data_IF_809228039850
#
_entry.id   IF_809228039850
#
_cell.length_a   1.000
_cell.length_b   1.000
_cell.length_c   1.000
_cell.angle_alpha   90.00
_cell.angle_beta   90.00
_cell.angle_gamma   90.00
#
_symmetry.space_group_name_H-M   'P 1'
#
loop_
_entity.id
_entity.type
_entity.pdbx_description
1 polymer ?
#
# COMPACT_ATOMS: atom_id res chain seq x y z
N UNK A 1 12.03 -27.72 -33.87
CA UNK A 1 11.11 -25.86 -33.37
C UNK A 1 9.68 -27.11 -33.21
N UNK A 2 9.83 -26.71 -31.92
CA UNK A 2 8.49 -26.93 -31.23
C UNK A 2 8.35 -26.38 -29.82
N UNK A 3 7.95 -25.37 -29.96
CA UNK A 3 7.02 -24.74 -29.05
C UNK A 3 6.10 -23.49 -29.11
N UNK A 4 5.01 -24.30 -29.60
CA UNK A 4 3.59 -22.76 -29.79
C UNK A 4 2.92 -23.70 -29.68
N UNK A 5 2.42 -23.99 -28.01
CA UNK A 5 1.30 -24.25 -27.33
C UNK A 5 1.66 -24.34 -25.44
N UNK A 6 0.81 -23.18 -25.34
CA UNK A 6 0.32 -23.29 -23.88
C UNK A 6 -0.16 -21.84 -23.34
N UNK A 7 -0.64 -21.68 -24.36
CA UNK A 7 -1.26 -20.15 -24.13
C UNK A 7 -2.42 -19.54 -24.40
N UNK A 8 -3.68 -20.92 -23.88
CA UNK A 8 -5.04 -20.86 -23.44
C UNK A 8 -5.48 -21.83 -22.50
N UNK A 9 -5.18 -22.00 -21.28
CA UNK A 9 -5.38 -21.79 -20.33
C UNK A 9 -5.58 -20.80 -19.14
N UNK A 10 -6.54 -21.08 -17.94
CA UNK A 10 -6.59 -20.10 -17.05
C UNK A 10 -7.24 -18.58 -17.38
N UNK A 11 -8.52 -18.91 -17.75
CA UNK A 11 -9.31 -17.63 -18.08
C UNK A 11 -10.66 -18.12 -18.04
N UNK A 12 -10.89 -18.99 -17.26
CA UNK A 12 -12.02 -19.47 -16.92
C UNK A 12 -12.16 -19.78 -15.53
N UNK A 13 -12.26 -18.95 -14.92
CA UNK A 13 -12.52 -18.79 -13.12
C UNK A 13 -13.28 -17.88 -12.34
N UNK A 14 -14.32 -17.04 -13.33
CA UNK A 14 -15.28 -15.69 -12.78
C UNK A 14 -16.51 -15.72 -13.22
N UNK A 15 -17.25 -16.73 -13.75
CA UNK A 15 -18.91 -16.46 -14.31
C UNK A 15 -19.38 -17.56 -13.11
N UNK A 16 -20.38 -16.81 -12.35
CA UNK A 16 -21.44 -17.52 -11.49
C UNK A 16 -21.81 -16.11 -10.49
N UNK A 17 -22.34 -15.42 -11.06
CA UNK A 17 -23.49 -14.95 -10.23
C UNK A 17 -24.84 -13.90 -11.01
N UNK A 18 -25.75 -14.32 -11.75
CA UNK A 18 -26.96 -13.52 -12.36
C UNK A 18 -27.59 -13.60 -11.75
N UNK A 19 -27.80 -12.22 -10.41
CA UNK A 19 -29.31 -11.94 -10.12
C UNK A 19 -29.77 -11.59 -10.29
N UNK A 20 -31.12 -11.77 -10.41
CA UNK A 20 -32.33 -10.75 -11.49
C UNK A 20 -32.55 -9.72 -10.37
N UNK A 21 -31.98 -8.52 -10.04
CA UNK A 21 -33.06 -7.70 -9.06
C UNK A 21 -34.00 -6.95 -9.65
N UNK A 22 -34.98 -7.40 -8.84
CA UNK A 22 -36.45 -7.22 -9.25
C UNK A 22 -36.51 -5.42 -8.96
N UNK A 23 -37.81 -4.73 -10.37
CA UNK A 23 -38.00 -3.72 -9.96
C UNK A 23 -39.11 -3.30 -9.44
N UNK A 24 -39.51 -2.62 -8.16
CA UNK A 24 -40.81 -2.01 -7.69
C UNK A 24 -40.77 -1.90 -5.97
N UNK A 25 -40.41 -0.88 -5.44
CA UNK A 25 -41.27 -0.15 -4.60
C UNK A 25 -40.25 1.17 -4.26
N UNK A 26 -41.12 2.32 -4.40
CA UNK A 26 -40.97 3.39 -3.79
C UNK A 26 -41.79 3.59 -2.35
N UNK A 27 -41.27 3.37 -1.13
CA UNK A 27 -41.59 4.29 -0.23
C UNK A 27 -41.01 5.67 0.01
N UNK A 28 -42.02 6.69 -0.52
CA UNK A 28 -41.71 8.33 -0.47
C UNK A 28 -41.55 8.28 1.27
N UNK A 29 -40.17 8.88 1.40
CA UNK A 29 -40.14 8.99 3.19
C UNK A 29 -39.21 10.42 2.57
N UNK A 30 -39.90 11.80 2.70
CA UNK A 30 -39.23 13.22 2.76
C UNK A 30 -38.53 13.23 4.32
N UNK A 31 -37.52 12.80 4.02
CA UNK A 31 -36.80 13.19 5.24
C UNK A 31 -35.72 14.68 4.59
N UNK A 32 -36.44 15.86 5.02
CA UNK A 32 -35.87 17.28 4.53
C UNK A 32 -33.91 16.95 5.05
N UNK A 33 -33.32 16.28 4.26
CA UNK A 33 -31.94 16.39 4.03
C UNK A 33 -31.88 17.90 4.00
N UNK A 34 -30.96 18.53 5.18
CA UNK A 34 -30.98 19.78 5.58
C UNK A 34 -29.44 19.83 4.80
N UNK A 35 -29.64 19.83 3.56
CA UNK A 35 -28.36 20.20 2.51
C UNK A 35 -27.28 21.98 3.18
N UNK A 36 -27.36 21.20 4.30
CA UNK A 36 -25.88 22.20 4.55
C UNK A 36 -25.39 22.32 3.79
N UNK A 37 -24.79 21.85 2.67
CA UNK A 37 -23.33 22.15 2.00
C UNK A 37 -21.94 22.94 2.85
N UNK A 38 -21.53 22.61 3.25
CA UNK A 38 -20.16 23.67 3.81
C UNK A 38 -19.68 24.81 2.99
N UNK A 39 -20.71 25.15 1.67
CA UNK A 39 -19.75 26.11 0.94
C UNK A 39 -20.81 27.02 1.06
N UNK A 40 -21.93 27.55 1.74
CA UNK A 40 -22.49 28.92 2.52
C UNK A 40 -21.73 29.41 3.32
N UNK A 41 -20.36 30.18 2.84
CA UNK A 41 -20.07 31.22 4.10
C UNK A 41 -20.95 32.33 3.97
N UNK A 42 -22.10 31.78 4.93
CA UNK A 42 -22.53 33.15 5.24
C UNK A 42 -21.62 34.07 5.95
N UNK A 43 -21.23 35.54 5.22
CA UNK A 43 -20.46 36.62 5.62
C UNK A 43 -20.28 36.82 7.14
N UNK A 44 -19.72 35.40 7.48
CA UNK A 44 -18.70 35.37 8.88
C UNK A 44 -17.94 36.67 9.01
N UNK A 45 -18.35 37.44 10.01
CA UNK A 45 -17.62 39.14 10.37
C UNK A 45 -16.07 38.91 11.05
N UNK A 46 -15.86 37.33 10.95
CA UNK A 46 -14.21 37.20 11.67
C UNK A 46 -13.81 36.80 10.32
N UNK A 47 -14.73 35.30 9.30
CA UNK A 47 -13.57 35.58 8.45
C UNK A 47 -13.11 36.50 7.57
N UNK A 48 -14.26 37.97 7.20
CA UNK A 48 -14.13 38.78 6.35
C UNK A 48 -12.91 39.77 7.07
N UNK A 49 -12.68 39.90 8.87
CA UNK A 49 -11.29 40.48 9.59
C UNK A 49 -10.35 40.10 9.30
N UNK A 50 -10.37 38.60 9.08
CA UNK A 50 -8.97 37.58 8.73
C UNK A 50 -8.48 38.27 7.15
N UNK A 51 -9.29 37.97 6.21
CA UNK A 51 -9.14 38.68 4.99
C UNK A 51 -8.64 39.95 4.83
N UNK A 52 -9.20 40.86 5.71
CA UNK A 52 -8.94 42.23 5.69
C UNK A 52 -7.53 42.55 6.19
N UNK A 53 -6.80 41.47 6.81
CA UNK A 53 -5.71 41.74 7.44
C UNK A 53 -5.82 42.33 8.64
N UNK A 54 -7.17 42.71 9.48
CA UNK A 54 -6.93 43.87 10.57
C UNK A 54 -7.06 42.68 11.71
N UNK A 55 -6.95 41.56 11.85
CA UNK A 55 -6.31 40.62 12.78
C UNK A 55 -5.50 40.66 13.53
N UNK A 56 -4.89 41.53 14.49
CA UNK A 56 -3.69 41.09 14.86
C UNK A 56 -3.71 39.55 15.55
N UNK A 57 -3.13 39.26 15.05
CA UNK A 57 -2.96 37.46 15.29
C UNK A 57 -1.48 37.32 17.13
N UNK A 58 -2.34 37.60 17.86
CA UNK A 58 -1.62 37.50 19.12
C UNK A 58 -1.56 35.85 19.18
N UNK A 59 -0.02 35.55 19.32
CA UNK A 59 0.01 34.58 19.07
C UNK A 59 0.47 33.84 20.54
N UNK A 60 -0.36 33.54 20.81
CA UNK A 60 -0.44 32.44 22.22
C UNK A 60 0.31 31.30 22.08
N UNK A 61 1.25 31.59 22.82
CA UNK A 61 2.41 29.80 22.62
C UNK A 61 1.99 28.97 23.34
N UNK A 62 1.10 29.16 23.69
CA UNK A 62 0.34 27.78 24.55
C UNK A 62 -0.81 27.33 24.02
N UNK A 63 -0.60 26.12 23.71
CA UNK A 63 -1.85 25.30 22.82
C UNK A 63 -2.07 25.08 21.72
N UNK A 64 -0.65 24.80 21.03
CA UNK A 64 -0.56 24.29 19.59
C UNK A 64 -1.20 23.21 19.27
N UNK A 65 -2.73 22.72 19.00
CA UNK A 65 -2.84 21.34 19.12
C UNK A 65 -2.77 20.46 18.71
N UNK A 66 -1.88 20.45 17.59
CA UNK A 66 -0.86 19.15 17.05
C UNK A 66 0.61 18.75 17.64
N UNK A 67 0.14 19.65 19.01
CA UNK A 67 1.67 19.14 19.86
C UNK A 67 0.96 17.74 20.81
N UNK A 68 -0.08 17.23 20.87
CA UNK A 68 -0.90 16.37 21.10
C UNK A 68 -0.42 14.97 20.24
N UNK A 69 0.72 15.01 19.11
CA UNK A 69 1.00 14.11 18.49
C UNK A 69 2.47 14.00 18.61
N UNK A 70 2.95 14.56 19.40
CA UNK A 70 4.31 14.54 20.08
C UNK A 70 4.82 12.84 20.75
N UNK A 71 4.78 11.90 19.74
CA UNK A 71 5.32 10.63 20.20
C UNK A 71 6.35 10.74 20.89
N UNK A 72 5.86 10.12 22.37
CA UNK A 72 7.07 10.34 23.77
C UNK A 72 8.11 9.41 22.91
N UNK A 73 9.22 9.76 22.95
CA UNK A 73 10.11 9.50 22.42
C UNK A 73 10.79 8.74 23.42
N UNK A 74 9.83 8.36 25.12
CA UNK A 74 10.65 7.42 25.79
C UNK A 74 10.33 6.00 25.11
N UNK A 75 10.46 5.89 24.14
CA UNK A 75 10.75 3.98 23.86
C UNK A 75 12.23 3.82 24.29
N UNK A 76 11.97 2.70 25.66
CA UNK A 76 13.06 1.62 25.68
C UNK A 76 13.63 1.18 24.83
N UNK A 77 15.27 1.98 24.75
CA UNK A 77 16.38 1.28 23.96
C UNK A 77 16.54 -0.53 23.89
N UNK A 78 15.31 -1.33 23.08
CA UNK A 78 15.29 -2.57 23.33
C UNK A 78 16.57 -2.86 23.24
N UNK A 79 18.12 -3.43 22.84
CA UNK A 79 19.22 -3.42 23.06
C UNK A 79 18.85 -5.37 23.60
N UNK A 80 17.92 -5.61 23.72
CA UNK A 80 18.02 -7.28 23.00
C UNK A 80 18.11 -8.01 21.56
N UNK A 81 19.50 -8.89 22.16
CA UNK A 81 20.10 -9.06 20.68
C UNK A 81 19.29 -9.75 19.86
N UNK A 82 18.60 -9.87 18.70
CA UNK A 82 17.58 -10.01 17.76
C UNK A 82 18.10 -12.04 18.00
N UNK A 83 17.62 -12.52 18.07
CA UNK A 83 18.27 -14.60 17.82
C UNK A 83 18.35 -14.34 16.89
N UNK A 84 19.38 -14.86 16.32
CA UNK A 84 20.01 -15.11 14.96
C UNK A 84 19.28 -15.89 14.05
N UNK A 85 18.35 -15.29 13.42
CA UNK A 85 17.49 -16.28 12.30
C UNK A 85 18.21 -17.57 11.39
N UNK A 86 17.67 -18.45 11.54
CA UNK A 86 18.19 -19.68 10.81
C UNK A 86 17.93 -19.09 9.13
N UNK A 87 19.30 -19.30 8.65
CA UNK A 87 18.89 -19.21 6.94
C UNK A 87 18.24 -20.18 6.62
N UNK A 88 17.76 -19.81 5.32
CA UNK A 88 16.79 -20.70 4.38
C UNK A 88 17.82 -21.69 3.71
N UNK A 89 17.16 -22.57 3.48
CA UNK A 89 18.01 -23.74 2.30
C UNK A 89 17.41 -23.52 1.39
N UNK A 90 18.20 -23.00 0.02
CA UNK A 90 17.14 -22.81 -1.06
C UNK A 90 17.73 -24.00 -2.22
N UNK A 91 16.60 -24.10 -2.89
CA UNK A 91 17.03 -25.02 -3.79
C UNK A 91 16.60 -24.46 -5.28
N UNK A 92 17.33 -24.73 -6.62
CA UNK A 92 17.87 -24.78 -7.60
C UNK A 92 17.18 -22.87 -8.11
N UNK A 93 15.75 -23.76 -8.10
CA UNK A 93 14.64 -22.53 -8.35
C UNK A 93 14.70 -21.46 -7.49
N UNK A 94 14.43 -21.41 -6.17
CA UNK A 94 14.25 -20.74 -5.56
C UNK A 94 15.54 -19.72 -5.47
N UNK A 95 17.34 -20.36 -5.55
CA UNK A 95 18.14 -19.13 -5.85
C UNK A 95 18.49 -18.68 -6.91
N UNK A 96 17.63 -18.79 -7.91
CA UNK A 96 17.52 -18.08 -9.43
C UNK A 96 16.37 -16.61 -8.92
N UNK A 97 15.40 -17.40 -8.37
CA UNK A 97 14.32 -15.94 -7.70
C UNK A 97 14.68 -15.42 -6.50
N UNK A 98 16.18 -15.74 -5.64
CA UNK A 98 16.52 -14.66 -5.05
C UNK A 98 17.30 -13.57 -5.47
N UNK A 99 18.44 -14.70 -6.76
CA UNK A 99 19.30 -13.39 -7.61
C UNK A 99 18.44 -12.27 -8.44
N UNK A 100 16.99 -12.92 -8.79
CA UNK A 100 16.62 -12.06 -9.76
C UNK A 100 15.99 -10.98 -9.18
N UNK A 101 15.16 -11.47 -7.30
CA UNK A 101 14.72 -10.38 -7.06
C UNK A 101 15.89 -9.32 -6.00
N UNK A 102 17.12 -9.53 -6.00
CA UNK A 102 18.48 -9.17 -5.39
C UNK A 102 19.13 -8.11 -6.26
N UNK A 103 18.79 -8.25 -7.13
CA UNK A 103 19.18 -7.60 -8.82
C UNK A 103 18.36 -5.91 -8.26
N UNK A 104 17.28 -5.85 -8.18
CA UNK A 104 16.54 -4.65 -7.95
C UNK A 104 16.65 -4.19 -6.49
N UNK A 105 16.82 -5.35 -5.42
CA UNK A 105 16.23 -4.88 -4.04
C UNK A 105 17.42 -5.62 -3.27
N UNK A 106 18.81 -5.27 -3.20
CA UNK A 106 19.96 -5.36 -2.76
C UNK A 106 19.69 -5.88 -1.00
N UNK A 107 19.04 -4.89 -0.22
CA UNK A 107 18.72 -5.22 0.66
C UNK A 107 17.84 -6.68 1.22
N UNK A 108 18.04 -7.33 0.83
CA UNK A 108 16.89 -8.61 1.19
C UNK A 108 18.21 -9.54 1.75
N UNK A 109 18.38 -9.96 3.19
CA UNK A 109 18.89 -10.98 3.70
C UNK A 109 18.39 -12.14 3.03
N UNK A 110 19.46 -12.75 3.64
CA UNK A 110 19.44 -14.79 3.14
C UNK A 110 18.15 -15.28 3.99
N UNK A 111 18.15 -14.90 5.50
CA UNK A 111 17.63 -15.30 5.94
C UNK A 111 15.96 -14.23 6.45
N UNK A 112 15.43 -13.94 5.44
CA UNK A 112 14.24 -13.30 5.04
C UNK A 112 12.98 -12.99 5.89
N UNK A 113 12.13 -12.39 6.40
CA UNK A 113 10.83 -12.94 6.93
C UNK A 113 10.15 -12.28 5.94
N UNK A 114 8.64 -12.85 5.63
CA UNK A 114 7.55 -12.32 4.78
C UNK A 114 7.69 -11.31 4.71
N UNK A 115 7.87 -10.18 6.09
CA UNK A 115 7.62 -8.67 5.35
C UNK A 115 8.89 -8.34 5.23
N UNK A 116 9.83 -8.70 5.10
CA UNK A 116 11.46 -8.31 4.50
C UNK A 116 11.18 -8.80 2.66
N UNK A 117 10.73 -9.51 2.89
CA UNK A 117 10.47 -10.51 1.55
C UNK A 117 9.41 -9.25 0.48
N UNK A 118 7.88 -9.11 1.58
CA UNK A 118 6.93 -7.93 0.29
C UNK A 118 7.56 -6.93 0.50
N UNK A 119 8.63 -6.40 1.26
CA UNK A 119 9.39 -4.61 0.70
C UNK A 119 10.30 -5.04 0.23
N UNK A 120 10.83 -5.81 -0.11
CA UNK A 120 11.92 -5.84 -1.02
C UNK A 120 11.34 -6.26 -2.24
N UNK A 121 10.22 -6.71 -2.23
CA UNK A 121 9.49 -7.29 -3.48
C UNK A 121 8.71 -6.03 -4.35
N UNK A 122 8.13 -5.24 -3.42
CA UNK A 122 7.52 -4.05 -3.77
C UNK A 122 8.57 -2.90 -4.08
N UNK A 123 10.00 -2.72 -3.65
CA UNK A 123 11.01 -2.02 -4.17
C UNK A 123 11.48 -2.62 -5.37
N UNK A 124 11.47 -3.60 -5.65
CA UNK A 124 11.83 -4.10 -6.66
C UNK A 124 10.82 -3.91 -8.17
N UNK A 125 9.75 -4.14 -7.61
CA UNK A 125 7.96 -3.74 -8.56
C UNK A 125 8.30 -2.39 -9.10
N UNK A 126 8.27 -1.31 -8.40
CA UNK A 126 8.72 -0.17 -7.91
C UNK A 126 9.75 0.58 -9.76
N UNK A 127 11.14 -0.51 -9.75
CA UNK A 127 12.34 -0.08 -10.34
C UNK A 127 11.62 -0.71 -11.31
N UNK A 128 11.03 -2.31 -11.59
CA UNK A 128 10.76 -2.77 -12.82
C UNK A 128 9.49 -2.30 -13.24
N UNK A 129 9.06 -1.52 -13.24
CA UNK A 129 7.09 -0.93 -13.39
C UNK A 129 7.17 -0.18 -15.05
N UNK A 130 6.50 -0.49 -16.03
CA UNK A 130 6.91 0.15 -17.19
C UNK A 130 6.83 1.28 -17.04
N UNK A 131 5.33 2.18 -16.50
CA UNK A 131 5.52 3.38 -16.28
C UNK A 131 6.61 4.05 -15.89
N UNK A 132 7.67 3.59 -15.09
CA UNK A 132 9.03 4.07 -14.62
C UNK A 132 9.77 4.01 -15.42
N UNK A 133 9.41 3.42 -16.79
CA UNK A 133 10.73 2.84 -17.70
C UNK A 133 11.35 1.76 -17.63
N UNK A 134 10.69 0.96 -16.80
CA UNK A 134 11.05 -0.69 -16.87
C UNK A 134 10.36 -1.15 -18.04
N UNK A 135 10.99 -2.54 -17.71
CA UNK A 135 10.36 -3.94 -19.13
C UNK A 135 9.37 -4.60 -18.29
N UNK A 136 8.53 -4.56 -19.00
CA UNK A 136 7.31 -5.28 -18.53
C UNK A 136 7.78 -6.75 -18.46
N UNK A 137 8.67 -7.64 -19.05
CA UNK A 137 9.46 -8.92 -18.51
C UNK A 137 9.96 -8.54 -17.44
N UNK A 138 10.65 -7.81 -17.40
CA UNK A 138 11.11 -7.73 -15.59
C UNK A 138 10.31 -7.96 -14.32
N UNK A 139 9.62 -7.22 -14.75
CA UNK A 139 8.28 -7.11 -13.90
C UNK A 139 7.31 -8.61 -13.55
N UNK A 140 7.16 -8.71 -14.64
CA UNK A 140 6.39 -10.41 -14.54
C UNK A 140 7.33 -11.50 -14.04
N UNK A 141 8.52 -11.48 -14.13
CA UNK A 141 9.71 -12.34 -13.68
C UNK A 141 10.04 -11.79 -12.36
N UNK A 142 10.17 -10.66 -11.81
CA UNK A 142 10.55 -10.63 -10.21
C UNK A 142 8.83 -10.58 -9.75
N UNK A 143 7.69 -10.67 -10.20
CA UNK A 143 6.42 -11.32 -10.19
C UNK A 143 6.72 -12.57 -9.91
N UNK A 144 7.04 -13.64 -10.44
CA UNK A 144 7.32 -15.08 -10.35
C UNK A 144 8.18 -15.70 -8.99
N UNK A 145 9.47 -14.64 -9.21
CA UNK A 145 10.16 -14.97 -8.61
C UNK A 145 9.89 -14.77 -6.88
N UNK A 146 8.92 -14.01 -6.93
CA UNK A 146 8.39 -13.79 -5.37
C UNK A 146 7.44 -14.65 -5.04
N UNK A 147 6.33 -15.17 -5.69
CA UNK A 147 5.70 -16.63 -5.68
C UNK A 147 5.74 -17.65 -4.99
N UNK A 148 7.80 -17.93 -5.81
CA UNK A 148 8.32 -19.16 -5.61
C UNK A 148 8.98 -19.06 -4.15
N UNK A 149 9.41 -17.56 -3.54
CA UNK A 149 9.92 -17.25 -2.36
C UNK A 149 9.09 -17.32 -1.20
N UNK A 150 7.82 -17.22 -1.69
CA UNK A 150 6.33 -16.87 -0.85
C UNK A 150 6.64 -17.79 0.45
N UNK A 151 6.63 -19.47 -0.75
CA UNK A 151 6.48 -20.60 0.09
C UNK A 151 7.69 -20.76 1.03
N UNK A 152 8.89 -20.16 1.18
CA UNK A 152 9.89 -20.28 2.36
C UNK A 152 9.76 -19.50 3.59
N UNK A 153 8.69 -18.34 3.17
CA UNK A 153 8.72 -17.40 4.09
C UNK A 153 7.61 -17.58 5.16
N UNK A 154 8.28 -18.17 6.38
CA UNK A 154 7.48 -18.34 7.98
C UNK A 154 6.56 -16.89 8.06
N UNK A 155 5.24 -17.08 8.62
CA UNK A 155 5.04 -16.01 9.18
C UNK A 155 5.41 -15.63 10.31
#
# INVERSE_FOLDING_TARGET
>A
MKAVNDFAQILEFFEDENVPVDMTSTPSHSMAASINAGWETVLDPAGLAYLMGQTSIYTNKSTNPYNKFKRSTNRPAQTQPVPARATHTFNDEQALAFADITQWAPQLPINFNHKELKTSYRLALLKTHPDQGGSSENFWSVKKSYEVLCSLAKS
#
